data_IF_999579584372
#
_entry.id   IF_999579584372
#
_cell.length_a   1.000
_cell.length_b   1.000
_cell.length_c   1.000
_cell.angle_alpha   90.00
_cell.angle_beta   90.00
_cell.angle_gamma   90.00
#
_symmetry.space_group_name_H-M   'P 1'
#
loop_
_entity.id
_entity.type
_entity.pdbx_description
1 polymer ?
#
# COMPACT_ATOMS: atom_id res chain seq x y z
N UNK A 1 -8.84 -6.08 -7.75
CA UNK A 1 -8.36 -7.53 -8.02
C UNK A 1 -9.56 -8.91 -7.17
N UNK A 2 -9.69 -9.84 -7.95
CA UNK A 2 -11.20 -11.01 -7.49
C UNK A 2 -10.50 -11.64 -6.10
N UNK A 3 -11.26 -12.61 -6.40
CA UNK A 3 -11.13 -13.58 -4.87
C UNK A 3 -9.65 -14.46 -5.22
N UNK A 4 -9.54 -15.18 -6.26
CA UNK A 4 -8.42 -15.75 -7.26
C UNK A 4 -7.10 -15.47 -6.78
N UNK A 5 -7.48 -14.00 -7.39
CA UNK A 5 -6.01 -13.26 -7.54
C UNK A 5 -5.74 -12.84 -5.85
N UNK A 6 -6.89 -12.42 -4.89
CA UNK A 6 -6.33 -12.26 -3.47
C UNK A 6 -5.90 -13.75 -2.98
N UNK A 7 -6.39 -14.73 -3.11
CA UNK A 7 -5.83 -15.76 -2.52
C UNK A 7 -4.52 -16.17 -3.04
N UNK A 8 -3.74 -15.72 -4.05
CA UNK A 8 -2.46 -16.25 -5.05
C UNK A 8 -1.74 -14.71 -4.12
N UNK A 9 -2.46 -13.69 -3.99
CA UNK A 9 -1.57 -12.46 -3.28
C UNK A 9 -1.53 -13.01 -2.14
N UNK A 10 -2.61 -13.39 -0.95
CA UNK A 10 -2.47 -14.01 0.21
C UNK A 10 -1.32 -15.13 0.36
N UNK A 11 -1.07 -16.17 -0.27
CA UNK A 11 0.03 -17.31 -0.61
C UNK A 11 1.51 -16.75 -0.92
N UNK A 12 1.70 -15.13 -1.89
CA UNK A 12 2.66 -15.01 -1.82
C UNK A 12 3.53 -14.09 -0.74
N UNK A 13 2.37 -13.10 -0.07
CA UNK A 13 3.02 -13.12 1.60
C UNK A 13 3.36 -14.29 2.20
N UNK A 14 2.85 -15.12 2.46
CA UNK A 14 3.19 -16.69 2.92
C UNK A 14 4.59 -16.81 2.59
N UNK A 15 5.04 -17.06 1.82
CA UNK A 15 6.25 -16.95 0.68
C UNK A 15 7.39 -15.97 1.18
N UNK A 16 7.06 -14.87 1.19
CA UNK A 16 7.84 -13.68 1.44
C UNK A 16 7.99 -13.61 2.77
N UNK A 17 7.15 -14.09 3.63
CA UNK A 17 7.36 -13.75 5.17
C UNK A 17 8.49 -15.42 5.47
N UNK A 18 8.43 -16.04 4.66
CA UNK A 18 9.60 -17.28 4.67
C UNK A 18 10.73 -16.97 4.46
N UNK A 19 11.32 -16.48 3.31
CA UNK A 19 12.06 -15.93 2.73
C UNK A 19 12.89 -14.54 3.12
N UNK A 20 12.34 -13.39 3.72
CA UNK A 20 12.68 -12.08 4.22
C UNK A 20 13.85 -12.63 5.08
N UNK A 21 14.14 -13.37 5.58
CA UNK A 21 15.43 -13.51 6.64
C UNK A 21 16.59 -14.43 5.66
N UNK A 22 16.34 -14.48 5.01
CA UNK A 22 17.15 -15.47 4.09
C UNK A 22 18.29 -14.79 3.32
N UNK A 23 20.05 -14.48 3.58
CA UNK A 23 19.98 -13.31 2.74
C UNK A 23 20.64 -14.25 1.48
N UNK A 24 20.44 -15.38 1.36
CA UNK A 24 20.84 -15.99 -0.01
C UNK A 24 19.80 -15.86 -0.80
N UNK A 25 18.28 -15.45 -0.10
CA UNK A 25 17.20 -15.20 -1.06
C UNK A 25 16.86 -13.71 -1.40
N UNK A 26 17.69 -12.94 -1.01
CA UNK A 26 17.45 -11.57 -0.96
C UNK A 26 17.01 -10.89 -2.44
N UNK A 27 17.29 -11.48 -3.36
CA UNK A 27 17.24 -10.90 -5.00
C UNK A 27 15.50 -11.02 -4.80
N UNK A 28 15.04 -12.63 -4.73
CA UNK A 28 13.98 -13.37 -5.03
C UNK A 28 13.29 -12.72 -3.80
N UNK A 29 13.13 -11.99 -2.83
CA UNK A 29 12.46 -11.63 -1.45
C UNK A 29 12.44 -10.05 -2.43
N UNK A 30 13.22 -9.25 -2.83
CA UNK A 30 13.40 -8.06 -3.17
C UNK A 30 12.22 -7.84 -4.48
N UNK A 31 12.17 -8.55 -5.20
CA UNK A 31 11.46 -9.26 -6.62
C UNK A 31 10.31 -9.34 -6.16
N UNK A 32 9.56 -10.28 -4.96
CA UNK A 32 8.66 -10.46 -4.53
C UNK A 32 7.75 -9.53 -3.91
N UNK A 33 8.04 -9.23 -3.17
CA UNK A 33 7.88 -7.70 -2.39
C UNK A 33 7.78 -6.25 -3.62
N UNK A 34 8.60 -6.31 -4.30
CA UNK A 34 7.83 -5.15 -5.21
C UNK A 34 6.90 -5.77 -6.23
N UNK A 35 6.76 -6.80 -6.28
CA UNK A 35 5.12 -7.69 -7.25
C UNK A 35 4.60 -7.60 -6.29
N UNK A 36 4.35 -7.87 -5.28
CA UNK A 36 3.57 -7.74 -3.97
C UNK A 36 2.32 -6.16 -3.58
N UNK A 37 3.84 -5.23 -3.61
CA UNK A 37 3.66 -3.86 -3.42
C UNK A 37 2.82 -3.09 -5.05
N UNK A 38 3.50 -3.43 -5.95
CA UNK A 38 2.68 -2.75 -6.69
C UNK A 38 1.03 -3.10 -6.62
N UNK A 39 0.74 -4.26 -6.88
CA UNK A 39 -0.51 -4.31 -6.77
C UNK A 39 -1.59 -3.78 -5.11
N UNK A 40 -0.80 -3.13 -4.60
CA UNK A 40 -1.79 -1.94 -3.91
C UNK A 40 -1.80 -0.63 -3.89
N UNK A 41 -1.12 -0.32 -5.59
CA UNK A 41 -1.00 1.35 -5.86
C UNK A 41 -1.98 0.74 -7.46
N UNK A 42 -2.01 2.04 -7.41
CA UNK A 42 -3.69 1.87 -8.70
C UNK A 42 -2.48 1.18 -9.90
N UNK A 43 -3.08 0.46 -10.64
CA UNK A 43 -2.64 0.10 -11.86
C UNK A 43 -1.72 0.73 -13.10
N UNK A 44 -1.98 1.97 -12.92
CA UNK A 44 -1.28 3.23 -13.94
C UNK A 44 0.21 2.96 -13.13
N UNK A 45 0.01 3.36 -11.64
CA UNK A 45 1.46 3.48 -11.29
C UNK A 45 2.33 2.15 -11.58
N UNK A 46 1.67 0.97 -11.33
CA UNK A 46 2.45 0.06 -11.41
C UNK A 46 2.53 -0.35 -12.91
N UNK A 47 1.63 0.34 -13.85
CA UNK A 47 2.04 0.01 -14.93
C UNK A 47 1.54 -1.50 -15.85
N UNK A 48 0.85 -1.95 -14.64
CA UNK A 48 0.51 -3.39 -14.78
C UNK A 48 -1.40 -3.14 -15.24
N UNK A 49 -1.81 -4.17 -16.31
CA UNK A 49 -3.02 -4.66 -16.85
C UNK A 49 -3.74 -5.26 -15.84
N UNK A 50 -3.33 -5.39 -14.62
CA UNK A 50 -4.35 -6.17 -13.66
C UNK A 50 -4.76 -5.15 -12.54
N UNK A 51 -6.23 -5.25 -12.62
CA UNK A 51 -6.87 -4.40 -11.61
C UNK A 51 -6.35 -4.53 -9.92
N UNK A 52 -5.91 -3.50 -9.39
CA UNK A 52 -4.78 -3.84 -8.47
C UNK A 52 -6.00 -3.51 -6.91
N UNK A 53 -5.79 -3.11 -6.17
CA UNK A 53 -6.73 -3.33 -4.87
C UNK A 53 -6.90 -1.54 -4.63
N UNK A 54 -5.90 -0.67 -5.37
CA UNK A 54 -6.53 0.67 -4.84
C UNK A 54 -7.47 0.62 -6.15
N UNK A 55 -7.07 0.18 -7.04
CA UNK A 55 -8.41 0.33 -8.66
C UNK A 55 -9.74 0.16 -8.03
N UNK A 56 -9.47 -1.24 -7.31
CA UNK A 56 -10.68 -1.47 -6.63
C UNK A 56 -11.97 -0.90 -5.69
N UNK A 57 -11.01 -0.25 -4.77
CA UNK A 57 -10.81 0.70 -3.74
C UNK A 57 -11.68 1.88 -4.07
N UNK A 58 -11.20 2.68 -5.49
CA UNK A 58 -11.49 4.15 -5.37
C UNK A 58 -12.37 3.81 -6.84
N UNK A 59 -12.09 3.41 -7.80
CA UNK A 59 -12.93 3.44 -9.14
C UNK A 59 -14.27 3.32 -9.04
N UNK A 60 -15.36 4.57 -9.35
CA UNK A 60 -16.56 4.41 -8.88
C UNK A 60 -16.72 4.96 -7.58
N UNK A 61 -16.02 5.35 -6.78
CA UNK A 61 -15.81 6.17 -5.45
C UNK A 61 -15.76 6.86 -5.80
N UNK A 62 -17.47 7.65 -5.62
CA UNK A 62 -17.89 9.15 -5.16
C UNK A 62 -17.55 10.24 -3.80
N UNK A 63 -17.48 11.21 -4.10
CA UNK A 63 -16.48 12.58 -3.16
C UNK A 63 -17.14 12.19 -1.46
N UNK A 64 -18.51 12.10 -1.54
CA UNK A 64 -19.41 12.28 -0.52
C UNK A 64 -18.87 10.73 0.72
N UNK A 65 -19.02 9.28 -0.45
CA UNK A 65 -18.70 8.42 0.61
C UNK A 65 -17.13 8.17 0.56
N UNK A 66 -15.93 9.08 0.30
CA UNK A 66 -14.76 8.78 -0.14
C UNK A 66 -14.16 9.72 1.56
N UNK A 67 -14.99 11.24 1.67
CA UNK A 67 -14.60 11.72 2.77
C UNK A 67 -15.73 11.42 3.98
N UNK A 68 -16.65 10.46 3.95
CA UNK A 68 -17.57 10.44 4.97
C UNK A 68 -16.77 9.35 6.29
N UNK A 69 -17.32 9.40 7.25
CA UNK A 69 -16.75 8.86 8.73
C UNK A 69 -18.04 8.23 8.70
N UNK A 70 -17.62 6.11 8.78
CA UNK A 70 -18.52 5.94 9.22
C UNK A 70 -19.23 5.58 10.06
N UNK A 71 -18.42 5.82 11.00
CA UNK A 71 -18.36 5.84 12.73
C UNK A 71 -18.57 6.79 12.98
N UNK A 72 -19.96 7.13 14.28
CA UNK A 72 -19.39 8.27 15.06
C UNK A 72 -19.11 8.14 16.52
N UNK A 73 -17.59 7.86 16.39
CA UNK A 73 -16.55 7.63 17.39
C UNK A 73 -16.50 9.38 17.96
N UNK A 74 -16.23 9.33 19.09
CA UNK A 74 -16.03 10.79 19.88
C UNK A 74 -14.74 10.95 19.85
N UNK A 75 -13.65 9.75 19.55
CA UNK A 75 -12.47 9.37 19.83
C UNK A 75 -11.32 9.23 18.56
N UNK A 76 -12.53 9.05 17.37
CA UNK A 76 -11.68 8.76 15.97
C UNK A 76 -12.63 9.35 14.72
N UNK A 77 -11.90 9.73 13.78
CA UNK A 77 -12.87 10.74 12.71
C UNK A 77 -11.76 10.29 11.58
N UNK A 78 -12.10 8.83 10.92
CA UNK A 78 -11.27 8.25 9.93
C UNK A 78 -12.11 7.98 8.82
N UNK A 79 -11.59 8.39 7.71
CA UNK A 79 -12.76 8.26 6.22
C UNK A 79 -11.62 7.57 5.89
N UNK A 80 -12.08 6.97 4.49
CA UNK A 80 -11.34 6.39 3.73
C UNK A 80 -10.45 7.53 3.16
N UNK A 81 -10.39 8.62 3.20
CA UNK A 81 -9.30 9.78 2.54
C UNK A 81 -8.71 10.06 3.44
N UNK A 82 -9.03 9.96 4.69
CA UNK A 82 -8.07 10.04 6.25
C UNK A 82 -6.91 8.95 6.51
N UNK A 83 -7.33 7.55 5.73
CA UNK A 83 -6.74 5.92 5.93
C UNK A 83 -5.62 6.18 5.08
N UNK A 84 -6.16 6.28 3.28
CA UNK A 84 -4.48 7.08 2.67
C UNK A 84 -3.96 7.54 2.47
N UNK A 85 -4.62 8.53 3.39
CA UNK A 85 -3.67 10.08 3.82
C UNK A 85 -2.52 9.35 4.85
N UNK A 86 -2.94 8.58 6.02
CA UNK A 86 -2.00 8.59 7.16
C UNK A 86 -0.96 7.11 6.79
N UNK A 87 -1.65 6.16 5.79
CA UNK A 87 -1.08 5.10 5.29
C UNK A 87 0.35 5.79 4.76
N UNK A 88 -0.20 6.25 3.49
CA UNK A 88 1.00 7.36 2.74
C UNK A 88 1.98 7.83 2.88
N UNK A 89 1.64 8.58 4.38
CA UNK A 89 2.52 9.49 5.48
C UNK A 89 3.25 8.31 5.71
N UNK A 90 2.80 7.10 6.47
CA UNK A 90 3.68 5.92 6.94
C UNK A 90 4.59 5.23 5.98
N UNK A 91 4.31 5.41 4.60
CA UNK A 91 5.22 4.73 3.44
C UNK A 91 6.27 5.71 3.65
N UNK A 92 5.85 7.06 2.88
CA UNK A 92 6.81 8.31 2.71
C UNK A 92 8.28 8.19 3.65
N UNK A 93 7.59 7.80 5.04
CA UNK A 93 8.73 7.96 6.25
C UNK A 93 9.36 6.87 6.03
N UNK A 94 8.54 5.48 5.48
CA UNK A 94 9.58 4.80 5.99
C UNK A 94 10.75 4.29 4.66
N UNK A 95 10.35 4.71 2.82
CA UNK A 95 10.90 4.67 2.15
C UNK A 95 11.82 5.33 1.67
N UNK A 96 11.55 7.21 2.35
CA UNK A 96 12.77 8.37 2.15
C UNK A 96 13.62 8.45 3.37
N UNK A 97 13.12 7.76 4.78
CA UNK A 97 13.94 8.00 5.74
C UNK A 97 15.16 6.94 6.04
N UNK A 98 14.60 5.65 5.96
CA UNK A 98 15.09 4.22 6.29
C UNK A 98 15.31 3.68 5.20
N UNK A 99 15.29 3.94 3.98
CA UNK A 99 15.21 2.83 3.02
C UNK A 99 16.64 3.71 2.07
N UNK A 100 16.30 5.25 1.46
CA UNK A 100 16.66 5.87 0.68
C UNK A 100 17.48 6.82 1.11
N UNK A 101 17.64 7.28 2.80
CA UNK A 101 18.58 7.93 3.55
C UNK A 101 17.70 9.98 3.08
N UNK A 102 16.55 9.90 2.73
CA UNK A 102 16.37 11.23 1.87
C UNK A 102 15.30 11.80 3.06
N UNK A 103 14.55 13.26 2.86
CA UNK A 103 13.75 13.41 3.58
C UNK A 103 12.32 13.02 3.08
N UNK A 104 11.67 13.71 3.90
CA UNK A 104 10.00 13.01 3.69
C UNK A 104 9.54 14.04 2.40
N UNK A 105 8.52 13.49 1.87
CA UNK A 105 8.29 14.75 0.41
C UNK A 105 7.29 15.86 0.99
N UNK A 106 6.84 15.39 2.25
CA UNK A 106 6.20 16.88 2.54
C UNK A 106 6.70 17.11 3.93
N UNK A 107 8.04 16.98 4.39
CA UNK A 107 9.03 17.44 5.30
C UNK A 107 8.75 19.22 5.22
N UNK A 108 7.87 19.53 6.10
CA UNK A 108 7.54 21.31 6.59
C UNK A 108 8.94 20.90 7.98
N UNK A 109 10.08 21.51 7.83
CA UNK A 109 10.97 21.87 9.06
C UNK A 109 12.51 22.46 7.41
N UNK A 110 12.49 23.50 8.70
CA UNK A 110 14.06 24.29 8.09
C UNK A 110 14.98 23.55 8.09
#
# INVERSE_FOLDING_TARGET
>A
MDVKERRIWNQNHKILTEIIQKPEKHAQTIQLFLSQHALLHSSSIGNTSRTTLEDVLLNDLDEVTFRKYPVANPDTKNSIAWHLWHIARIEDMTINLLIADTQQVLYIGE
#
